data_IF_382682835457
#
_entry.id   IF_382682835457
#
_cell.length_a   1.000
_cell.length_b   1.000
_cell.length_c   1.000
_cell.angle_alpha   90.00
_cell.angle_beta   90.00
_cell.angle_gamma   90.00
#
_symmetry.space_group_name_H-M   'P 1'
#
loop_
_entity.id
_entity.type
_entity.pdbx_description
1 polymer ?
#
# COMPACT_ATOMS: atom_id res chain seq x y z
N UNK A 1 -2.73 18.93 0.65
CA UNK A 1 -3.64 17.83 0.47
C UNK A 1 -3.02 16.29 0.27
N UNK A 2 -3.39 15.40 0.29
CA UNK A 2 -2.88 14.16 0.50
C UNK A 2 -3.00 14.17 -1.22
N UNK A 3 -2.11 13.55 -1.84
CA UNK A 3 -2.14 13.20 -3.58
C UNK A 3 -1.83 11.74 -3.24
N UNK A 4 -3.38 10.97 -3.94
CA UNK A 4 -3.23 9.67 -3.87
C UNK A 4 -3.08 8.98 -5.36
N UNK A 5 -2.95 9.86 -6.21
CA UNK A 5 -1.96 9.30 -7.64
C UNK A 5 -0.41 9.22 -7.53
N UNK A 6 -0.07 10.06 -6.80
CA UNK A 6 1.48 9.57 -6.57
C UNK A 6 1.93 9.30 -4.97
N UNK A 7 2.79 7.86 -4.66
CA UNK A 7 2.91 7.18 -3.56
C UNK A 7 3.88 6.64 -3.50
N UNK A 8 5.00 6.27 -2.68
CA UNK A 8 6.03 5.29 -2.04
C UNK A 8 5.22 4.31 -1.78
N UNK A 9 5.85 3.37 -2.27
CA UNK A 9 6.43 1.68 -1.92
C UNK A 9 7.26 1.71 -0.92
N UNK A 10 6.88 1.29 0.36
CA UNK A 10 7.89 1.36 1.56
C UNK A 10 7.81 -0.25 1.77
N UNK A 11 8.94 -0.25 2.34
CA UNK A 11 9.61 -1.84 2.95
C UNK A 11 9.99 -1.14 4.42
N UNK A 12 9.45 -1.54 5.51
CA UNK A 12 9.64 -0.53 6.47
C UNK A 12 8.96 0.57 6.48
N UNK A 13 10.26 1.27 7.13
CA UNK A 13 10.45 3.10 6.95
C UNK A 13 11.23 3.34 5.62
N UNK A 14 11.80 2.22 4.98
CA UNK A 14 12.86 2.62 3.46
C UNK A 14 11.71 2.78 1.65
N UNK A 15 11.77 3.36 1.66
CA UNK A 15 11.19 3.73 -0.20
C UNK A 15 11.96 2.91 -0.75
N UNK A 16 11.48 1.71 -1.61
CA UNK A 16 11.99 0.74 -2.01
C UNK A 16 11.33 0.51 -3.48
N UNK A 17 10.22 1.79 -3.48
CA UNK A 17 9.87 2.68 -5.37
C UNK A 17 9.02 3.21 -5.16
N UNK A 18 8.91 4.08 -6.16
CA UNK A 18 7.79 5.30 -6.44
C UNK A 18 7.13 4.70 -7.65
N UNK A 19 5.67 5.26 -7.74
CA UNK A 19 4.85 5.32 -8.23
C UNK A 19 4.06 6.56 -8.43
N UNK A 20 4.20 6.84 -9.85
CA UNK A 20 2.73 8.15 -10.54
C UNK A 20 2.16 7.56 -11.52
N UNK A 21 0.89 7.63 -11.06
CA UNK A 21 -0.45 6.83 -11.51
C UNK A 21 -0.53 8.06 -13.05
N UNK A 22 -0.66 9.00 -12.85
CA UNK A 22 -0.91 10.09 -13.89
C UNK A 22 0.49 10.85 -13.75
N UNK A 23 1.37 10.50 -14.64
CA UNK A 23 2.91 10.95 -14.93
C UNK A 23 2.23 12.29 -15.79
N UNK A 24 2.79 13.38 -15.86
CA UNK A 24 2.40 14.73 -16.42
C UNK A 24 2.81 14.77 -18.09
N UNK A 25 3.65 13.80 -18.48
CA UNK A 25 3.70 13.33 -19.82
C UNK A 25 1.95 12.79 -20.51
N UNK A 26 1.47 12.24 -19.59
CA UNK A 26 0.18 12.07 -20.05
C UNK A 26 0.66 10.44 -20.49
N UNK A 27 0.75 9.46 -19.59
CA UNK A 27 1.40 7.89 -20.31
C UNK A 27 -0.03 7.34 -19.23
N UNK A 28 0.55 6.18 -19.19
CA UNK A 28 0.19 4.62 -18.05
C UNK A 28 1.13 5.28 -16.93
N UNK A 29 0.84 4.17 -15.80
CA UNK A 29 1.53 4.42 -14.68
C UNK A 29 2.75 4.36 -14.98
N UNK A 30 3.71 5.10 -14.06
CA UNK A 30 5.02 5.25 -14.36
C UNK A 30 5.76 4.53 -12.70
N UNK A 31 6.51 4.00 -12.48
CA UNK A 31 7.37 3.30 -11.67
C UNK A 31 8.89 3.24 -11.38
N UNK A 32 9.74 3.57 -10.40
CA UNK A 32 10.88 3.60 -10.34
C UNK A 32 11.04 2.90 -9.43
N UNK A 33 11.87 1.78 -8.97
CA UNK A 33 12.16 0.59 -7.94
C UNK A 33 13.66 1.20 -7.72
N UNK A 34 13.85 0.99 -6.73
CA UNK A 34 15.04 1.34 -5.92
C UNK A 34 15.84 0.10 -5.58
N UNK A 35 14.92 -1.14 -5.43
CA UNK A 35 15.89 -2.36 -5.02
C UNK A 35 15.32 -3.07 -6.00
N UNK A 36 16.83 -4.28 -5.99
CA UNK A 36 16.63 -5.45 -7.25
C UNK A 36 16.43 -6.92 -6.76
N UNK A 37 15.90 -7.01 -5.19
CA UNK A 37 15.34 -8.28 -5.11
C UNK A 37 13.81 -8.60 -5.23
N UNK A 38 14.15 -9.39 -5.94
CA UNK A 38 12.82 -10.32 -6.77
C UNK A 38 11.77 -10.17 -5.66
N UNK A 39 12.01 -10.37 -4.37
CA UNK A 39 10.45 -10.73 -3.87
C UNK A 39 9.67 -9.35 -3.65
N UNK A 40 10.87 -8.17 -3.70
CA UNK A 40 10.50 -7.22 -2.90
C UNK A 40 9.80 -5.74 -3.74
N UNK A 41 10.10 -6.22 -5.19
CA UNK A 41 10.11 -5.57 -6.37
C UNK A 41 8.57 -5.00 -6.72
N UNK A 42 8.25 -4.08 -6.68
CA UNK A 42 6.76 -3.40 -7.19
C UNK A 42 6.50 -3.54 -8.63
N UNK A 43 7.02 -3.26 -9.27
CA UNK A 43 7.41 -3.98 -11.10
C UNK A 43 8.74 -4.94 -11.63
N UNK A 44 8.53 -5.46 -12.62
CA UNK A 44 9.98 -6.45 -12.59
C UNK A 44 10.64 -5.54 -13.59
N UNK A 45 10.64 -4.37 -13.74
CA UNK A 45 11.73 -4.03 -14.57
C UNK A 45 12.20 -2.50 -13.71
N UNK A 46 13.33 -1.99 -13.73
CA UNK A 46 13.57 -0.98 -12.63
C UNK A 46 13.07 0.20 -12.62
N UNK A 47 12.96 0.80 -14.12
CA UNK A 47 12.45 1.97 -14.47
C UNK A 47 11.31 1.60 -15.66
N UNK A 48 10.01 2.50 -15.74
CA UNK A 48 9.17 2.78 -16.89
C UNK A 48 7.53 2.82 -16.09
N UNK A 49 7.11 2.44 -17.60
CA UNK A 49 5.49 2.73 -17.44
C UNK A 49 5.63 1.18 -17.58
N UNK A 50 3.94 1.10 -16.44
CA UNK A 50 3.15 -0.52 -16.32
C UNK A 50 1.80 -0.10 -16.89
N UNK A 51 1.55 -1.39 -17.41
CA UNK A 51 0.17 -1.37 -18.06
C UNK A 51 -0.71 -1.36 -16.79
N UNK A 52 -2.06 -1.09 -16.86
CA UNK A 52 -3.23 -1.06 -15.58
C UNK A 52 -3.31 -2.10 -15.24
N UNK A 53 -3.55 -2.87 -16.07
CA UNK A 53 -3.77 -5.05 -15.86
C UNK A 53 -2.38 -5.05 -14.52
N UNK A 54 -1.02 -5.20 -14.90
CA UNK A 54 -0.35 -4.94 -14.00
C UNK A 54 -0.52 -4.51 -12.61
N UNK A 55 -1.02 -2.74 -12.62
CA UNK A 55 -1.51 -2.14 -11.37
C UNK A 55 -2.75 -2.87 -10.71
N UNK A 56 -3.77 -3.40 -11.61
CA UNK A 56 -4.73 -4.10 -10.80
C UNK A 56 -4.12 -5.56 -10.37
N UNK A 57 -3.59 -6.01 -11.17
CA UNK A 57 -3.05 -7.50 -10.05
C UNK A 57 -2.11 -7.12 -8.83
N UNK A 58 -0.91 -6.10 -8.87
CA UNK A 58 -0.95 -5.86 -7.94
C UNK A 58 -1.99 -5.20 -6.16
N UNK A 59 -2.69 -4.24 -7.09
CA UNK A 59 -3.87 -3.74 -5.75
C UNK A 59 -4.95 -5.20 -5.88
N UNK A 60 -4.87 -5.92 -6.45
CA UNK A 60 -5.73 -7.34 -5.90
C UNK A 60 -4.92 -8.14 -4.87
N UNK A 61 -3.70 -8.02 -4.92
CA UNK A 61 -2.61 -8.81 -3.66
C UNK A 61 -2.95 -7.95 -2.18
N UNK A 62 -2.73 -6.88 -2.48
CA UNK A 62 -3.34 -6.16 -1.25
C UNK A 62 -4.55 -5.93 -0.91
N UNK A 63 -5.70 -6.09 -1.26
CA UNK A 63 -6.83 -6.53 -0.89
C UNK A 63 -7.47 -8.05 -0.77
N UNK A 64 -8.58 -7.59 0.31
CA UNK A 64 -9.29 -9.13 0.45
C UNK A 64 -10.15 -9.51 -0.47
N UNK A 65 -10.08 -10.78 -0.61
CA UNK A 65 -10.94 -10.97 -2.18
C UNK A 65 -12.44 -10.73 -1.88
N UNK A 66 -13.32 -10.18 -2.46
CA UNK A 66 -14.46 -9.55 -2.94
C UNK A 66 -15.36 -11.09 -2.23
N UNK A 67 -15.13 -12.05 -2.68
CA UNK A 67 -15.93 -13.70 -2.38
C UNK A 67 -15.51 -14.10 -0.87
N UNK A 68 -14.50 -13.21 -0.30
CA UNK A 68 -14.08 -13.83 1.47
C UNK A 68 -15.26 -13.19 2.46
N UNK A 69 -16.02 -14.72 3.06
CA UNK A 69 -17.10 -14.89 3.53
C UNK A 69 -17.45 -13.32 4.92
N UNK A 70 -16.46 -13.11 4.94
CA UNK A 70 -16.69 -11.83 6.03
C UNK A 70 -16.43 -10.35 5.15
N UNK A 71 -16.50 -10.21 3.72
CA UNK A 71 -16.02 -9.05 3.08
C UNK A 71 -17.17 -8.28 3.34
N UNK A 72 -18.49 -8.23 3.60
CA UNK A 72 -19.33 -7.18 3.76
C UNK A 72 -18.39 -6.30 5.66
N UNK A 73 -18.31 -7.15 6.67
CA UNK A 73 -17.91 -6.30 7.66
C UNK A 73 -16.24 -5.93 7.49
N UNK A 74 -15.71 -6.85 6.66
CA UNK A 74 -13.91 -5.76 5.86
C UNK A 74 -14.66 -4.44 5.61
N UNK A 75 -15.49 -4.07 5.09
CA UNK A 75 -16.19 -2.96 4.09
C UNK A 75 -16.54 -2.08 5.34
N UNK A 76 -17.41 -2.75 5.91
CA UNK A 76 -17.94 -1.56 7.17
C UNK A 76 -16.77 -1.26 7.88
N UNK A 77 -15.70 -2.07 8.45
CA UNK A 77 -14.96 -1.18 9.23
C UNK A 77 -14.40 -0.57 8.25
N UNK A 78 -13.90 -0.67 6.90
CA UNK A 78 -13.20 0.32 6.27
C UNK A 78 -13.76 1.95 6.14
N UNK A 79 -15.33 1.68 6.37
CA UNK A 79 -16.56 2.66 5.94
C UNK A 79 -16.58 2.69 4.79
N UNK A 80 -16.55 2.05 4.17
CA UNK A 80 -17.02 1.35 2.59
C UNK A 80 -18.53 0.85 2.52
N UNK A 81 -19.26 1.67 1.26
CA UNK A 81 -20.25 0.95 0.94
C UNK A 81 -20.39 0.15 -0.03
N UNK A 82 -18.96 -0.03 -0.96
CA UNK A 82 -18.94 -1.02 -1.65
C UNK A 82 -17.67 -1.37 -1.76
N UNK A 83 -17.31 -2.59 -2.59
CA UNK A 83 -15.89 -2.81 -3.19
C UNK A 83 -15.37 -2.31 -4.09
N UNK A 84 -14.37 -1.32 -3.37
CA UNK A 84 -13.44 -0.49 -4.23
C UNK A 84 -11.61 -1.17 -3.96
N UNK A 85 -11.12 -1.94 -5.23
CA UNK A 85 -9.89 -1.80 -4.81
C UNK A 85 -8.27 -0.77 -4.12
N UNK A 86 -8.96 0.05 -5.21
CA UNK A 86 -8.56 1.40 -5.13
C UNK A 86 -8.73 2.11 -3.70
N UNK A 87 -10.08 2.10 -3.23
CA UNK A 87 -10.12 2.80 -1.96
C UNK A 87 -9.85 2.07 -0.66
N UNK A 88 -10.24 0.48 -0.67
CA UNK A 88 -9.27 -0.35 0.24
C UNK A 88 -8.12 -0.06 0.42
N UNK A 89 -6.90 0.22 -0.68
CA UNK A 89 -6.04 0.59 -0.74
C UNK A 89 -5.46 1.54 -0.02
N UNK A 90 -6.22 2.63 -0.05
CA UNK A 90 -6.33 3.76 0.39
C UNK A 90 -6.53 3.97 1.63
N UNK A 91 -7.24 3.12 2.15
CA UNK A 91 -7.90 3.32 3.68
C UNK A 91 -7.08 2.41 4.17
N UNK A 92 -6.44 1.46 4.07
CA UNK A 92 -5.45 0.32 4.19
C UNK A 92 -4.07 0.36 4.37
N UNK A 93 -3.50 1.41 3.57
CA UNK A 93 -1.98 1.87 2.77
C UNK A 93 -1.28 0.11 2.29
N UNK A 94 -2.61 -1.04 1.78
CA UNK A 94 -1.97 -2.11 1.25
C UNK A 94 -1.20 -3.05 1.95
N UNK A 95 -1.28 -2.34 3.92
CA UNK A 95 -0.26 -3.50 4.23
C UNK A 95 -1.23 -4.77 4.82
N UNK A 96 -0.35 -6.10 4.43
CA UNK A 96 -0.66 -7.72 4.77
C UNK A 96 0.22 -7.51 5.98
N UNK A 97 -0.38 -9.25 6.52
CA UNK A 97 0.24 -9.95 7.85
C UNK A 97 1.81 -10.39 7.01
N UNK A 98 2.06 -10.93 5.57
CA UNK A 98 3.11 -11.78 5.53
C UNK A 98 4.13 -10.88 5.16
N UNK A 99 4.39 -9.68 4.75
CA UNK A 99 5.11 -9.08 4.45
C UNK A 99 4.58 -7.51 5.03
N UNK A 100 5.91 -6.80 5.20
CA UNK A 100 6.22 -5.46 5.75
C UNK A 100 6.13 -4.14 4.50
N UNK A 101 5.33 -4.52 3.08
CA UNK A 101 5.16 -3.51 2.41
C UNK A 101 3.93 -3.05 2.81
N UNK A 102 3.75 -1.41 2.39
CA UNK A 102 2.93 -0.96 2.79
C UNK A 102 3.14 0.26 1.66
N UNK A 103 2.00 0.96 1.27
CA UNK A 103 1.80 2.33 0.67
C UNK A 103 2.06 3.96 1.28
N UNK A 104 2.88 4.68 0.91
CA UNK A 104 2.62 5.79 1.67
C UNK A 104 2.17 7.35 0.40
N UNK A 105 1.08 7.53 0.61
CA UNK A 105 1.00 8.53 -0.30
C UNK A 105 1.59 9.72 0.02
N UNK A 106 1.58 10.46 -1.16
CA UNK A 106 1.98 12.16 -0.93
C UNK A 106 1.70 12.67 -0.82
N UNK A 107 2.24 13.82 0.06
CA UNK A 107 1.82 14.20 1.79
C UNK A 107 1.48 13.58 2.81
N UNK A 108 1.66 12.57 2.89
CA UNK A 108 1.97 11.63 4.12
C UNK A 108 3.28 11.55 5.20
N UNK A 109 3.33 11.72 6.51
CA UNK A 109 4.75 11.63 6.88
C UNK A 109 4.35 10.29 7.63
N UNK A 110 3.30 9.27 7.68
CA UNK A 110 3.44 7.72 8.29
C UNK A 110 4.52 7.39 8.34
N UNK A 111 4.42 6.37 9.06
CA UNK A 111 5.89 5.55 9.45
C UNK A 111 5.06 4.04 9.43
N UNK A 112 5.95 2.70 9.15
CA UNK A 112 5.26 1.73 9.35
C UNK A 112 4.42 1.13 10.76
N UNK A 113 5.01 1.74 11.86
CA UNK A 113 4.66 1.64 12.79
C UNK A 113 2.75 2.37 13.50
N UNK A 114 2.75 3.32 12.33
CA UNK A 114 1.50 3.43 12.27
C UNK A 114 0.24 2.93 11.73
N UNK A 115 0.91 2.18 10.76
CA UNK A 115 -0.08 1.48 9.71
C UNK A 115 0.36 -0.27 10.01
N UNK A 116 1.25 -0.70 10.33
CA UNK A 116 1.05 -2.02 10.68
C UNK A 116 0.68 -2.63 11.61
N UNK A 117 0.08 -3.96 11.02
CA UNK A 117 -0.84 -5.32 11.54
C UNK A 117 -0.50 -5.76 12.96
N UNK A 118 0.52 -5.65 13.75
CA UNK A 118 1.29 -6.51 14.54
C UNK A 118 2.22 -5.80 15.20
N UNK A 119 1.57 -4.45 16.12
CA UNK A 119 2.54 -3.22 16.28
C UNK A 119 3.37 -3.91 17.54
N UNK A 120 2.86 -4.85 18.15
CA UNK A 120 3.89 -5.63 19.36
C UNK A 120 4.77 -6.30 19.19
N UNK A 121 4.45 -7.08 17.56
CA UNK A 121 5.55 -8.16 17.33
C UNK A 121 7.07 -6.87 17.03
N UNK A 122 6.81 -5.84 16.45
CA UNK A 122 7.78 -4.57 15.78
C UNK A 122 8.15 -3.65 16.58
N UNK A 123 7.27 -3.35 17.73
CA UNK A 123 7.57 -2.11 18.09
C UNK A 123 6.50 -2.41 19.61
N UNK A 124 6.97 -3.26 20.39
CA UNK A 124 6.68 -3.98 21.76
C UNK A 124 6.76 -2.51 22.80
N UNK A 125 7.71 -2.15 22.70
CA UNK A 125 8.00 -0.79 23.93
C UNK A 125 6.87 0.23 23.21
N UNK A 126 6.23 0.46 22.47
CA UNK A 126 5.06 1.20 22.33
C UNK A 126 3.48 0.79 22.54
N UNK A 127 3.48 -0.29 22.87
CA UNK A 127 2.27 -0.83 23.43
C UNK A 127 1.77 -0.69 24.71
N UNK A 128 2.49 0.28 25.33
CA UNK A 128 2.46 1.11 26.66
C UNK A 128 2.02 2.28 26.76
N UNK A 129 2.02 2.97 25.87
CA UNK A 129 1.31 4.29 25.64
C UNK A 129 -0.41 4.59 25.50
N UNK A 130 -0.86 3.55 25.54
CA UNK A 130 -2.35 3.54 25.39
C UNK A 130 -2.90 3.25 27.04
N UNK A 131 -2.68 3.52 27.83
CA UNK A 131 -3.94 3.84 28.75
C UNK A 131 -3.78 5.20 29.54
N UNK A 132 -4.67 5.74 29.23
CA UNK A 132 -4.99 7.25 30.02
C UNK A 132 -5.95 7.95 29.43
#
# INVERSE_FOLDING_TARGET
MIDYMKFDVMWMNDIIATVDLKPANGGTPYVVNYIDDFNKQFSPNMEGHITLEELEKWLKWRTFPPTRANADELLKSLGMQAYNRWGIVRKTHGVMADDEIWLRFKGEELRHKDVCLRKELYYPNNSSETLI
#
